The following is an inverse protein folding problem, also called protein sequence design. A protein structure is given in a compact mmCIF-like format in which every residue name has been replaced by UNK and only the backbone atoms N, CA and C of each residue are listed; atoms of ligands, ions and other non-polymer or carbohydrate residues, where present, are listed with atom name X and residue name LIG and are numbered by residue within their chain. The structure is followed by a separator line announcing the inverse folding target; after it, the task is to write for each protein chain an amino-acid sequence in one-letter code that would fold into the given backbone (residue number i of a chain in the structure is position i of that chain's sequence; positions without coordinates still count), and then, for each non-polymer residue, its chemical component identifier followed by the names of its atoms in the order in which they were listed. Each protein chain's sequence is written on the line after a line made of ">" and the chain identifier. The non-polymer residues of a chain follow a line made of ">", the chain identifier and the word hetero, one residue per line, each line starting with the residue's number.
data_IF_612245692627
#
_entry.id   IF_612245692627
#
_cell.length_a   1.000
_cell.length_b   1.000
_cell.length_c   1.000
_cell.angle_alpha   90.00
_cell.angle_beta   90.00
_cell.angle_gamma   90.00
#
_symmetry.space_group_name_H-M   'P 1'
#
loop_
_entity.id
_entity.type
_entity.pdbx_description
1 polymer ?
#
# COMPACT_ATOMS: atom_id res chain seq x y z
N UNK A 1 -5.41 -5.81 -9.13
CA UNK A 1 -6.42 -5.96 -8.59
C UNK A 1 -6.65 -7.19 -8.12
N UNK A 2 -8.12 -7.77 -8.87
CA UNK A 2 -8.85 -8.55 -8.54
C UNK A 2 -8.21 -9.94 -8.15
N UNK A 3 -6.77 -10.27 -9.24
CA UNK A 3 -6.17 -11.40 -8.46
C UNK A 3 -5.61 -11.02 -7.11
N UNK A 4 -5.13 -10.18 -6.80
CA UNK A 4 -4.40 -9.88 -5.25
C UNK A 4 -5.76 -9.85 -4.30
N UNK A 5 -6.85 -9.48 -4.64
CA UNK A 5 -7.90 -9.62 -4.09
C UNK A 5 -8.60 -11.33 -3.32
N UNK A 6 -8.37 -12.09 -4.68
CA UNK A 6 -8.45 -13.47 -4.42
C UNK A 6 -7.94 -13.80 -3.62
N UNK A 7 -6.70 -13.59 -3.92
CA UNK A 7 -5.18 -14.41 -3.08
C UNK A 7 -5.08 -13.96 -1.48
N UNK A 8 -6.10 -12.50 -1.04
CA UNK A 8 -6.34 -12.49 0.13
C UNK A 8 -7.37 -12.27 1.34
N UNK A 9 -8.26 -13.80 0.79
CA UNK A 9 -9.35 -14.33 1.72
C UNK A 9 -8.55 -14.97 3.02
N UNK A 10 -7.34 -15.32 2.73
CA UNK A 10 -6.50 -16.43 3.82
C UNK A 10 -5.21 -15.66 4.51
N UNK A 11 -5.09 -14.04 4.26
CA UNK A 11 -3.46 -13.93 4.73
C UNK A 11 -3.53 -12.14 5.24
N UNK A 12 -3.25 -12.18 6.26
CA UNK A 12 -3.20 -10.55 7.25
C UNK A 12 -1.98 -10.47 6.51
N UNK A 13 -0.86 -10.63 6.19
CA UNK A 13 0.20 -10.28 5.71
C UNK A 13 0.53 -11.03 4.44
N UNK A 14 1.47 -10.28 3.38
CA UNK A 14 1.51 -11.19 2.29
C UNK A 14 2.18 -12.56 2.53
N UNK A 15 3.06 -12.72 3.48
CA UNK A 15 3.47 -14.37 3.21
C UNK A 15 3.96 -14.93 4.97
N UNK A 16 1.83 -14.69 5.19
CA UNK A 16 1.75 -15.47 6.62
C UNK A 16 0.65 -14.79 7.28
N UNK A 17 0.93 -14.75 8.20
CA UNK A 17 0.57 -14.21 9.74
C UNK A 17 1.81 -13.15 10.33
N UNK A 18 2.35 -13.25 10.17
CA UNK A 18 3.69 -12.24 10.58
C UNK A 18 3.97 -11.35 9.53
N UNK A 19 4.49 -10.38 9.79
CA UNK A 19 5.36 -9.24 8.67
C UNK A 19 6.77 -9.31 8.48
N UNK A 20 6.70 -9.64 6.94
CA UNK A 20 8.04 -9.92 6.60
C UNK A 20 8.66 -8.84 5.29
N UNK A 21 9.74 -9.01 5.01
CA UNK A 21 10.78 -8.65 4.21
C UNK A 21 9.23 -8.89 2.55
N UNK A 22 7.98 -10.01 1.93
CA UNK A 22 7.70 -9.63 1.35
C UNK A 22 6.36 -8.42 1.57
N UNK A 23 6.02 -7.71 3.17
CA UNK A 23 5.63 -6.69 3.06
C UNK A 23 6.25 -5.18 3.11
N UNK A 24 7.51 -5.55 3.03
CA UNK A 24 8.24 -4.56 2.55
C UNK A 24 8.00 -4.17 1.23
N UNK A 25 8.14 -4.79 0.31
CA UNK A 25 8.48 -5.05 -0.64
C UNK A 25 7.43 -4.61 -1.45
N UNK A 26 5.87 -5.02 -0.97
CA UNK A 26 4.32 -4.67 -1.03
C UNK A 26 4.04 -3.14 -0.81
N UNK A 27 4.83 -2.81 0.13
CA UNK A 27 3.99 -1.49 1.17
C UNK A 27 4.56 -0.60 -0.50
N UNK A 28 5.63 0.14 -0.90
CA UNK A 28 6.03 0.87 -2.05
C UNK A 28 4.91 0.71 -3.12
N UNK A 29 4.90 -0.71 -3.68
CA UNK A 29 4.44 -0.90 -5.00
C UNK A 29 2.54 -0.18 -4.73
N UNK A 30 2.12 -0.88 -3.86
CA UNK A 30 0.56 -0.58 -3.48
C UNK A 30 0.39 0.89 -3.20
N UNK A 31 1.33 1.28 -2.44
CA UNK A 31 1.27 2.74 -2.20
C UNK A 31 1.15 3.55 -3.61
N UNK A 32 2.14 3.61 -4.35
CA UNK A 32 2.77 4.15 -5.70
C UNK A 32 1.26 3.50 -6.91
N UNK A 33 0.87 2.15 -6.73
CA UNK A 33 0.20 1.50 -7.67
C UNK A 33 -1.73 2.55 -7.12
N UNK A 34 -1.83 2.70 -5.75
CA UNK A 34 -2.79 3.63 -5.47
C UNK A 34 -2.96 4.94 -6.15
N UNK A 35 -1.53 5.47 -6.32
CA UNK A 35 -1.90 6.85 -6.86
C UNK A 35 -1.95 6.98 -7.91
N UNK A 36 -1.56 6.31 -8.85
CA UNK A 36 -1.55 5.90 -10.25
C UNK A 36 -2.88 5.35 -10.88
N UNK A 37 -3.32 4.36 -10.22
CA UNK A 37 -4.99 4.17 -10.49
C UNK A 37 -5.74 3.40 -8.80
N UNK A 38 -6.45 4.07 -8.85
CA UNK A 38 -6.94 3.93 -7.25
C UNK A 38 -7.73 2.73 -6.96
N UNK A 39 -7.28 1.73 -5.58
CA UNK A 39 -7.52 0.27 -5.17
C UNK A 39 -9.09 0.47 -5.50
N UNK A 40 -10.22 0.31 -6.09
CA UNK A 40 -11.85 0.43 -6.36
C UNK A 40 -11.97 -0.40 -5.06
N UNK A 41 -13.46 0.57 -4.37
CA UNK A 41 -13.67 -0.15 -3.50
C UNK A 41 -14.43 -1.79 -3.39
N UNK A 42 -14.51 -2.28 -4.76
CA UNK A 42 -14.98 -4.21 -4.87
C UNK A 42 -13.87 -4.70 -4.30
N UNK A 43 -12.28 -3.99 -3.82
CA UNK A 43 -10.94 -4.41 -3.40
C UNK A 43 -10.78 -4.61 -1.95
N UNK A 44 -12.06 -5.20 -0.96
CA UNK A 44 -11.92 -4.47 0.45
C UNK A 44 -10.43 -4.88 1.50
N UNK A 45 -10.43 -5.90 0.80
CA UNK A 45 -9.28 -6.81 1.47
C UNK A 45 -8.20 -6.33 1.45
N UNK A 46 -7.53 -6.05 0.14
CA UNK A 46 -6.49 -5.61 -0.43
C UNK A 46 -6.53 -4.17 0.07
N UNK A 47 -7.49 -2.89 -0.25
CA UNK A 47 -7.80 -1.91 1.17
C UNK A 47 -7.21 -1.95 2.24
N UNK A 48 -7.55 -3.10 3.11
CA UNK A 48 -7.44 -3.17 4.35
C UNK A 48 -5.81 -3.50 4.44
N UNK A 49 -5.38 -4.36 4.07
CA UNK A 49 -4.01 -4.78 3.71
C UNK A 49 -3.00 -3.42 3.48
N UNK A 50 -3.57 -2.70 2.32
CA UNK A 50 -2.74 -1.20 2.52
C UNK A 50 -3.17 -0.25 3.31
N UNK A 51 -4.00 -0.44 4.51
CA UNK A 51 -4.08 0.74 5.40
C UNK A 51 -3.41 0.10 6.13
N UNK A 52 -3.11 -0.97 6.73
CA UNK A 52 -1.98 -1.77 7.24
C UNK A 52 -0.64 -1.65 7.43
N UNK A 53 -0.34 -1.63 6.27
CA UNK A 53 0.94 -1.54 5.34
C UNK A 53 1.19 0.18 5.76
N UNK A 54 0.28 0.84 5.90
CA UNK A 54 0.62 2.50 6.35
C UNK A 54 0.53 2.90 7.51
N UNK A 55 -0.17 1.94 8.28
CA UNK A 55 -0.34 2.39 9.90
C UNK A 55 1.05 1.61 10.60
N UNK A 56 1.78 1.02 9.53
CA UNK A 56 3.03 0.39 10.23
C UNK A 56 4.18 1.72 10.53
N UNK A 57 4.64 1.67 11.67
CA UNK A 57 5.53 2.71 12.00
C UNK A 57 6.92 3.00 10.88
N UNK A 58 7.86 2.19 10.30
CA UNK A 58 8.88 2.03 9.67
C UNK A 58 7.98 2.51 7.96
N UNK A 59 6.60 2.15 7.76
CA UNK A 59 6.04 2.42 6.43
C UNK A 59 5.80 4.22 6.50
N UNK A 60 5.05 4.34 7.39
CA UNK A 60 4.53 5.93 7.98
C UNK A 60 5.42 6.97 7.99
N UNK A 61 7.09 6.54 8.59
CA UNK A 61 7.86 7.57 8.62
C UNK A 61 8.52 7.31 6.97
N UNK A 62 8.68 7.08 6.40
CA UNK A 62 9.08 6.91 4.95
C UNK A 62 7.82 7.84 4.54
N UNK A 63 7.04 7.48 4.52
CA UNK A 63 5.44 8.55 3.83
C UNK A 63 5.78 10.06 3.84
N UNK A 64 5.89 10.25 5.36
CA UNK A 64 6.02 11.73 5.92
C UNK A 64 7.16 12.12 5.34
N UNK A 65 8.68 11.40 5.59
CA UNK A 65 9.56 11.85 5.34
C UNK A 65 9.57 12.32 3.36
N UNK A 66 9.20 11.45 2.79
CA UNK A 66 8.71 11.86 1.23
C UNK A 66 7.74 12.77 0.99
N UNK A 67 7.14 13.01 1.98
CA UNK A 67 6.01 14.34 1.51
C UNK A 67 6.47 15.55 0.96
N UNK A 68 7.55 16.34 1.23
CA UNK A 68 8.75 17.49 0.10
C UNK A 68 8.55 16.70 -0.85
N UNK A 69 9.21 16.22 -1.09
CA UNK A 69 9.26 15.17 -2.85
C UNK A 69 8.22 14.62 -3.53
N UNK A 70 6.92 14.99 -3.15
CA UNK A 70 5.78 14.16 -3.74
C UNK A 70 5.59 15.29 -5.14
N UNK A 71 6.06 16.52 -5.38
CA UNK A 71 5.78 16.94 -6.32
C UNK A 71 6.63 16.33 -7.35
N UNK A 72 7.56 15.34 -7.14
CA UNK A 72 8.58 14.99 -8.47
C UNK A 72 7.39 13.51 -9.44
N UNK A 73 6.43 13.44 -8.53
CA UNK A 73 5.69 12.21 -9.05
C UNK A 73 5.35 13.04 -9.97
N UNK A 74 5.19 12.34 -11.53
CA UNK A 74 4.86 12.39 -12.80
C UNK A 74 3.50 12.83 -12.96
N UNK A 75 2.86 12.21 -12.14
CA UNK A 75 1.36 12.02 -12.09
C UNK A 75 0.62 12.79 -11.76
N UNK A 76 1.08 13.21 -10.82
CA UNK A 76 0.69 14.50 -9.28
C UNK A 76 0.65 13.42 -7.91
N UNK A 77 1.21 13.69 -7.50
CA UNK A 77 0.88 13.15 -6.31
C UNK A 77 -0.53 13.50 -5.66
N UNK A 78 -1.23 12.78 -5.05
CA UNK A 78 -2.67 12.73 -4.52
C UNK A 78 -2.43 13.39 -3.11
N UNK A 79 -3.33 14.26 -2.88
CA UNK A 79 -3.02 15.02 -1.44
C UNK A 79 -4.33 13.80 -0.25
N UNK A 80 -3.83 12.43 -0.31
CA UNK A 80 -3.99 11.36 0.36
C UNK A 80 -2.99 10.86 1.31
N UNK A 81 -2.78 9.70 2.23
CA UNK A 81 -2.09 9.08 2.39
C UNK A 81 -0.57 10.49 3.40
#
# INVERSE_FOLDING_TARGET
>A
YAWLEGEWARRTWAAGDGFTMADCAAAPALFYADWTHPIAASYPLLRAYRARLLARPSFAQAVEGGRPYRHYFPLGAPDRD
#
